data_IF_386784630419
#
_entry.id   IF_386784630419
#
_cell.length_a   1.000
_cell.length_b   1.000
_cell.length_c   1.000
_cell.angle_alpha   90.00
_cell.angle_beta   90.00
_cell.angle_gamma   90.00
#
_symmetry.space_group_name_H-M   'P 1'
#
loop_
_entity.id
_entity.type
_entity.pdbx_description
1 polymer ?
#
# COMPACT_ATOMS: atom_id res chain seq x y z
N UNK A 1 2.05 1.29 -2.66
CA UNK A 1 3.11 0.26 -2.09
C UNK A 1 2.58 1.56 -0.29
N UNK A 2 1.63 2.51 -0.30
CA UNK A 2 1.51 2.95 1.13
C UNK A 2 0.45 3.31 1.44
N UNK A 3 -0.65 2.85 0.43
CA UNK A 3 -1.95 3.38 0.48
C UNK A 3 -2.61 3.03 1.97
N UNK A 4 -2.02 1.87 2.87
CA UNK A 4 -2.86 1.98 4.32
C UNK A 4 -1.75 2.34 5.35
N UNK A 5 -0.26 2.39 4.88
CA UNK A 5 0.38 2.39 6.37
C UNK A 5 0.81 4.15 6.49
N UNK A 6 1.18 4.97 5.23
CA UNK A 6 1.02 6.36 5.17
C UNK A 6 0.15 7.36 6.11
N UNK A 7 -1.28 6.30 5.46
CA UNK A 7 -2.29 7.40 6.38
C UNK A 7 -2.65 6.67 7.61
N UNK A 8 -2.51 5.96 7.78
CA UNK A 8 -2.02 5.50 9.39
C UNK A 8 -1.00 6.03 10.42
N UNK A 9 0.25 6.24 9.41
CA UNK A 9 1.51 6.85 10.71
C UNK A 9 0.87 8.64 10.35
N UNK A 10 0.02 8.95 9.47
CA UNK A 10 -0.10 10.75 9.49
C UNK A 10 -1.38 10.62 10.62
N UNK A 11 -2.36 9.67 11.08
CA UNK A 11 -3.52 9.79 11.50
C UNK A 11 -3.60 9.25 13.03
N UNK A 12 -2.42 8.61 13.34
CA UNK A 12 -1.78 7.92 14.50
C UNK A 12 -2.64 6.73 14.60
N UNK A 13 -3.06 5.95 13.98
CA UNK A 13 -3.46 5.14 13.87
C UNK A 13 -2.74 3.46 13.48
N UNK A 14 -3.11 2.69 13.92
CA UNK A 14 -2.69 1.15 13.16
C UNK A 14 -3.19 0.97 12.06
N UNK A 15 -2.02 0.31 10.96
CA UNK A 15 -2.29 -0.05 9.94
C UNK A 15 -1.70 -1.21 9.13
N UNK A 16 -1.96 -1.78 8.74
CA UNK A 16 -1.29 -3.43 8.29
C UNK A 16 -1.72 -3.66 6.68
N UNK A 17 -0.81 -3.89 5.77
CA UNK A 17 -1.05 -4.35 4.61
C UNK A 17 -0.23 -5.75 4.45
N UNK A 18 -1.31 -6.77 4.31
CA UNK A 18 -0.55 -8.34 4.49
C UNK A 18 -0.28 -8.25 3.45
N UNK A 19 0.83 -9.96 3.84
CA UNK A 19 0.97 -10.87 2.42
C UNK A 19 0.43 -10.69 1.13
N UNK A 20 0.65 -10.21 -0.16
CA UNK A 20 0.53 -10.65 -1.37
C UNK A 20 -0.71 -11.95 -1.18
N UNK A 21 -1.85 -11.69 -1.83
CA UNK A 21 -2.89 -13.11 -1.47
C UNK A 21 -3.01 -13.66 -0.45
N UNK A 22 -2.91 -12.80 0.60
CA UNK A 22 -3.46 -13.21 2.26
C UNK A 22 -5.25 -12.89 1.97
N UNK A 23 -5.38 -11.94 1.98
CA UNK A 23 -6.84 -11.24 1.45
C UNK A 23 -7.03 -11.32 0.01
N UNK A 24 -8.27 -12.02 -0.10
CA UNK A 24 -8.87 -11.64 -1.97
C UNK A 24 -9.13 -10.14 -2.31
N UNK A 25 -8.38 -10.34 -3.35
CA UNK A 25 -8.98 -9.03 -4.07
C UNK A 25 -10.16 -8.60 -4.86
N UNK A 26 -10.81 -10.16 -4.74
CA UNK A 26 -12.24 -9.99 -5.61
C UNK A 26 -13.53 -9.00 -5.22
N UNK A 27 -13.93 -8.22 -6.15
CA UNK A 27 -14.68 -6.99 -6.20
C UNK A 27 -14.09 -6.34 -5.27
N UNK A 28 -12.30 -5.76 -5.54
CA UNK A 28 -11.64 -4.44 -5.47
C UNK A 28 -11.97 -3.56 -6.65
N UNK A 29 -11.82 -2.61 -6.69
CA UNK A 29 -11.56 -1.95 -7.75
C UNK A 29 -9.90 -2.07 -8.48
N UNK A 30 -9.28 -2.73 -9.34
CA UNK A 30 -7.50 -2.69 -9.57
C UNK A 30 -7.38 -1.67 -10.43
N UNK A 31 -6.29 -1.16 -9.34
CA UNK A 31 -5.39 0.06 -9.56
C UNK A 31 -4.02 -0.74 -10.53
N UNK A 32 -3.18 -1.46 -9.31
CA UNK A 32 -2.37 -2.20 -9.82
C UNK A 32 -2.10 -3.42 -9.44
N UNK A 33 -2.76 -4.45 -9.90
CA UNK A 33 -2.97 -5.72 -9.49
C UNK A 33 -1.93 -6.22 -9.39
N UNK A 34 -0.75 -6.09 -9.32
CA UNK A 34 0.49 -7.34 -8.73
C UNK A 34 0.92 -6.40 -7.89
N UNK A 35 0.37 -5.39 -7.35
CA UNK A 35 0.41 -4.65 -6.01
C UNK A 35 -0.16 -4.60 -4.61
N UNK A 36 -2.00 -4.24 -5.75
CA UNK A 36 -2.83 -4.32 -4.81
C UNK A 36 -3.03 -5.19 -3.74
N UNK A 37 -3.57 -5.00 -2.59
CA UNK A 37 -3.79 -5.39 -1.27
C UNK A 37 -4.69 -4.81 -0.54
N UNK A 38 -5.75 -5.64 -0.14
CA UNK A 38 -6.41 -5.22 1.02
C UNK A 38 -5.87 -5.42 2.48
N UNK A 39 -5.98 -4.65 3.11
CA UNK A 39 -5.77 -4.53 4.90
C UNK A 39 -6.39 -3.76 5.63
N UNK A 40 -6.09 -3.45 6.60
CA UNK A 40 -6.75 -2.62 7.56
C UNK A 40 -6.41 -1.36 8.32
N UNK A 41 -7.09 -0.21 8.80
CA UNK A 41 -6.99 0.65 9.39
C UNK A 41 -8.06 0.61 11.17
N UNK A 42 -7.16 0.75 11.83
CA UNK A 42 -7.71 0.39 13.00
C UNK A 42 -7.31 1.16 14.63
N UNK A 43 -7.43 1.87 15.71
CA UNK A 43 -7.16 1.81 16.52
C UNK A 43 -5.97 1.24 17.41
N UNK A 44 -5.90 -0.23 17.22
CA UNK A 44 -5.04 -0.73 18.06
C UNK A 44 -4.47 -2.13 17.11
N UNK A 45 -3.46 -2.97 17.79
CA UNK A 45 -2.54 -4.13 16.82
C UNK A 45 -3.96 -5.23 17.29
N UNK A 46 -4.64 -5.21 18.08
CA UNK A 46 -5.38 -6.06 18.39
C UNK A 46 -6.68 -6.19 17.80
N UNK A 47 -7.46 -5.14 17.56
CA UNK A 47 -8.74 -4.88 16.18
C UNK A 47 -8.32 -5.11 14.98
N UNK A 48 -6.95 -4.71 14.62
CA UNK A 48 -6.06 -5.58 13.77
C UNK A 48 -6.18 -6.84 13.06
N UNK A 49 -5.64 -7.27 14.54
CA UNK A 49 -5.72 -8.99 14.42
C UNK A 49 -7.17 -9.55 14.39
N UNK A 50 -8.29 -8.80 15.17
CA UNK A 50 -8.98 -9.71 14.76
C UNK A 50 -9.93 -9.01 13.09
N UNK A 51 -9.59 -8.18 12.71
CA UNK A 51 -10.26 -7.87 11.37
C UNK A 51 -9.40 -8.52 10.29
N UNK A 52 -7.98 -8.15 10.48
CA UNK A 52 -7.25 -9.21 9.72
C UNK A 52 -7.89 -10.74 9.31
N UNK A 53 -7.97 -11.14 10.55
CA UNK A 53 -8.76 -12.71 10.79
C UNK A 53 -9.80 -13.26 10.25
N UNK A 54 -10.45 -12.16 10.27
CA UNK A 54 -11.80 -12.06 9.24
C UNK A 54 -11.83 -11.62 7.76
N UNK A 55 -11.00 -11.10 7.48
CA UNK A 55 -10.72 -10.63 6.17
C UNK A 55 -9.78 -11.81 5.24
N UNK A 56 -8.84 -13.04 6.18
CA UNK A 56 -8.09 -13.44 5.49
C UNK A 56 -8.53 -14.91 5.03
N UNK A 57 -8.03 -15.15 3.76
CA UNK A 57 -8.28 -16.72 3.54
C UNK A 57 -8.47 -16.94 2.20
N UNK A 58 -8.16 -18.27 1.48
CA UNK A 58 -8.08 -18.42 0.03
C UNK A 58 -9.54 -18.37 -0.26
N UNK A 59 -9.65 -17.61 -1.74
CA UNK A 59 -10.79 -17.69 -2.39
C UNK A 59 -11.13 -17.77 -3.88
N UNK A 60 -11.64 -18.71 -4.41
CA UNK A 60 -11.60 -19.71 -5.28
C UNK A 60 -12.09 -18.77 -6.69
N UNK A 61 -12.54 -17.11 -6.20
CA UNK A 61 -12.86 -16.03 -7.23
C UNK A 61 -11.37 -15.45 -7.70
N UNK A 62 -10.60 -15.64 -6.53
CA UNK A 62 -9.02 -14.70 -6.83
C UNK A 62 -7.61 -15.78 -6.85
N UNK A 63 -7.95 -16.08 -8.33
CA UNK A 63 -6.44 -17.03 -8.92
C UNK A 63 -4.93 -16.41 -7.82
N UNK A 64 -5.32 -15.21 -7.23
CA UNK A 64 -3.75 -14.62 -6.67
C UNK A 64 -3.93 -15.04 -5.03
N UNK A 65 -4.82 -15.27 -4.70
CA UNK A 65 -5.14 -15.74 -3.19
C UNK A 65 -4.42 -16.84 -3.04
N UNK A 66 -3.69 -16.89 -1.63
CA UNK A 66 -2.93 -17.74 -1.35
C UNK A 66 -3.62 -19.16 -0.89
N UNK A 67 -3.90 -20.49 -1.24
CA UNK A 67 -3.85 -21.69 -0.42
C UNK A 67 -3.26 -21.94 0.63
N UNK A 68 -2.77 -21.10 1.43
CA UNK A 68 -2.24 -21.54 2.80
C UNK A 68 -3.40 -21.34 4.07
N UNK A 69 -3.21 -22.00 4.81
CA UNK A 69 -3.48 -21.90 6.42
C UNK A 69 -3.73 -19.83 6.92
N UNK A 70 -4.74 -19.46 7.42
CA UNK A 70 -4.86 -18.33 7.76
C UNK A 70 -4.28 -18.33 9.39
N UNK A 71 -3.01 -17.92 9.81
CA UNK A 71 -2.40 -18.16 11.31
C UNK A 71 -3.78 -17.29 12.43
N UNK A 72 -3.55 -17.70 13.37
CA UNK A 72 -4.55 -16.99 14.67
C UNK A 72 -3.58 -16.05 15.15
N UNK A 73 -3.71 -14.74 14.51
CA UNK A 73 -3.20 -13.41 14.74
C UNK A 73 -3.79 -12.89 16.14
N UNK A 74 -5.19 -12.93 16.40
CA UNK A 74 -5.62 -13.02 17.95
C UNK A 74 -4.75 -13.82 19.29
N UNK A 75 -4.86 -14.95 18.40
CA UNK A 75 -4.05 -16.06 19.88
C UNK A 75 -2.35 -15.34 19.63
N UNK A 76 -1.79 -15.30 18.66
CA UNK A 76 -0.25 -14.52 18.74
C UNK A 76 -0.24 -13.33 19.19
N UNK A 77 -0.95 -12.42 18.98
CA UNK A 77 -0.46 -11.00 19.50
C UNK A 77 0.04 -11.37 20.77
N UNK A 78 -0.67 -11.67 21.78
CA UNK A 78 -0.17 -12.28 22.95
C UNK A 78 1.11 -12.61 23.30
N UNK A 79 1.58 -13.30 22.36
CA UNK A 79 3.34 -13.92 22.70
C UNK A 79 4.30 -12.83 23.38
N UNK A 80 5.04 -12.74 24.05
CA UNK A 80 6.08 -12.65 24.19
C UNK A 80 7.56 -12.09 23.16
N UNK A 81 7.91 -11.19 22.78
CA UNK A 81 8.56 -10.84 21.51
C UNK A 81 9.73 -11.11 21.95
N UNK A 82 10.68 -11.20 23.00
CA UNK A 82 11.89 -11.82 23.76
C UNK A 82 12.73 -12.45 23.14
N UNK A 83 13.89 -12.06 22.10
CA UNK A 83 15.13 -12.69 21.28
C UNK A 83 14.48 -12.46 19.98
N UNK A 84 13.59 -11.87 19.89
CA UNK A 84 13.37 -11.69 18.30
C UNK A 84 14.04 -10.73 17.97
N UNK A 85 14.44 -10.80 16.71
CA UNK A 85 15.10 -9.57 15.47
C UNK A 85 14.83 -8.64 14.66
N UNK A 86 14.76 -7.36 14.90
CA UNK A 86 14.48 -6.21 14.42
C UNK A 86 15.68 -5.71 13.28
N UNK A 87 16.02 -5.72 11.96
CA UNK A 87 17.18 -5.52 10.75
C UNK A 87 16.22 -4.00 10.88
N UNK A 88 17.78 -2.83 10.97
CA UNK A 88 17.46 -1.67 10.24
C UNK A 88 18.08 -1.20 9.31
N UNK A 89 17.49 -1.13 8.07
CA UNK A 89 18.10 -0.44 6.81
C UNK A 89 18.79 0.56 6.88
N UNK A 90 20.37 0.25 6.88
CA UNK A 90 20.64 1.94 6.76
C UNK A 90 20.65 2.76 6.31
N UNK A 91 19.98 2.14 4.80
CA UNK A 91 19.53 3.71 3.73
C UNK A 91 18.48 4.05 4.16
N UNK A 92 17.55 4.00 4.68
CA UNK A 92 16.35 4.46 5.43
C UNK A 92 17.08 5.88 6.52
N UNK A 93 17.83 5.35 7.21
CA UNK A 93 18.44 6.42 7.98
C UNK A 93 19.65 7.33 7.47
N UNK A 94 20.26 7.16 5.84
CA UNK A 94 20.65 7.89 5.37
C UNK A 94 20.17 9.28 4.55
N UNK A 95 18.63 8.98 4.64
CA UNK A 95 17.35 9.68 4.14
C UNK A 95 17.61 11.02 5.13
N UNK A 96 16.87 12.21 3.98
CA UNK A 96 17.01 13.25 4.92
C UNK A 96 15.64 13.60 6.12
N UNK A 97 15.56 12.70 6.86
CA UNK A 97 14.37 12.86 8.06
C UNK A 97 14.33 13.92 8.60
N UNK A 98 13.12 14.20 9.11
CA UNK A 98 12.77 15.42 9.99
C UNK A 98 13.25 14.50 11.26
N UNK A 99 13.51 15.81 11.97
CA UNK A 99 14.16 15.58 13.68
C UNK A 99 13.22 15.04 14.50
N UNK A 100 11.92 15.20 14.40
CA UNK A 100 10.81 15.00 15.25
C UNK A 100 10.36 12.94 14.67
N UNK A 101 10.70 12.44 13.47
CA UNK A 101 10.36 11.45 13.04
C UNK A 101 11.40 10.56 13.27
N UNK A 102 12.90 11.05 13.52
CA UNK A 102 13.87 10.49 13.67
C UNK A 102 14.02 10.16 15.68
N UNK A 103 13.67 11.66 16.11
CA UNK A 103 13.61 10.80 17.87
C UNK A 103 12.43 9.71 18.05
N UNK A 104 11.58 9.79 17.19
CA UNK A 104 10.32 8.60 17.50
C UNK A 104 10.67 7.27 16.99
N UNK A 105 11.28 7.09 15.80
CA UNK A 105 11.82 6.23 15.52
C UNK A 105 12.94 5.74 16.84
N UNK A 106 13.53 6.39 16.89
CA UNK A 106 15.13 5.81 17.66
C UNK A 106 14.26 5.81 19.52
N UNK A 107 13.23 6.14 19.40
CA UNK A 107 12.63 6.43 21.00
C UNK A 107 11.71 4.74 21.01
N UNK A 108 11.28 4.00 19.65
CA UNK A 108 10.67 2.98 19.64
C UNK A 108 11.81 2.17 19.14
N UNK A 109 12.91 1.96 19.23
CA UNK A 109 14.11 1.41 18.75
C UNK A 109 14.32 1.07 20.35
N UNK A 110 14.49 1.91 21.20
CA UNK A 110 14.73 1.27 22.78
C UNK A 110 13.97 0.76 23.31
N UNK A 111 12.56 0.96 23.00
CA UNK A 111 11.81 0.32 23.68
C UNK A 111 11.68 -1.28 23.19
N UNK A 112 12.07 -1.30 22.11
CA UNK A 112 11.71 -2.56 21.83
C UNK A 112 13.82 -3.82 22.74
N UNK A 113 14.32 -2.72 22.22
CA UNK A 113 15.63 -3.33 22.69
C UNK A 113 15.42 -3.23 24.44
N UNK A 114 14.49 -2.45 25.11
CA UNK A 114 14.21 -2.98 26.83
C UNK A 114 13.22 -3.99 26.96
N UNK A 115 12.27 -4.42 25.57
CA UNK A 115 11.89 -5.62 25.73
C UNK A 115 12.42 -6.63 25.72
N UNK A 116 13.91 -6.77 25.19
CA UNK A 116 14.70 -8.22 25.09
C UNK A 116 15.03 -8.56 23.27
N UNK A 117 14.06 -7.52 22.66
CA UNK A 117 14.30 -7.44 21.19
C UNK A 117 15.83 -7.03 20.75
N UNK A 118 16.72 -7.98 20.13
CA UNK A 118 18.21 -7.71 19.33
C UNK A 118 17.32 -6.89 18.14
N UNK A 119 18.20 -5.90 17.89
CA UNK A 119 18.01 -4.88 16.83
C UNK A 119 19.84 -4.95 15.94
N UNK A 120 19.43 -5.21 14.39
CA UNK A 120 20.85 -5.42 13.82
C UNK A 120 20.57 -4.43 12.33
N UNK A 121 21.53 -3.98 12.15
CA UNK A 121 21.33 -3.02 10.78
C UNK A 121 21.49 -3.94 9.67
N UNK A 122 20.82 -3.97 8.64
CA UNK A 122 20.74 -4.84 7.58
C UNK A 122 21.16 -3.68 6.25
N UNK A 123 21.60 -4.22 5.00
CA UNK A 123 22.20 -3.35 3.96
C UNK A 123 20.82 -3.79 2.88
N UNK A 124 20.13 -3.19 2.55
CA UNK A 124 19.11 -2.84 1.15
C UNK A 124 19.69 -2.45 -0.23
N UNK A 125 20.78 -2.43 -0.62
CA UNK A 125 21.28 -1.70 -1.67
C UNK A 125 21.16 -1.30 -2.85
N UNK A 126 19.70 -1.87 -3.09
CA UNK A 126 18.37 -1.53 -4.03
C UNK A 126 17.20 -0.97 -3.79
N UNK A 127 17.01 0.00 -2.75
CA UNK A 127 16.03 0.10 -1.79
C UNK A 127 15.12 1.66 -2.28
N UNK A 128 16.34 2.39 -3.19
CA UNK A 128 16.59 3.51 -3.38
C UNK A 128 15.51 3.41 -5.05
N UNK A 129 15.79 2.34 -5.50
CA UNK A 129 15.25 1.69 -6.56
C UNK A 129 13.38 1.47 -6.39
N UNK A 130 13.36 1.41 -5.42
CA UNK A 130 11.70 0.89 -5.28
C UNK A 130 10.53 2.10 -5.84
N UNK A 131 11.02 3.31 -5.36
CA UNK A 131 10.17 4.41 -5.95
C UNK A 131 10.13 4.79 -7.79
N UNK A 132 10.85 4.50 -8.25
CA UNK A 132 11.18 4.59 -9.50
C UNK A 132 10.52 3.20 -10.26
N UNK A 133 11.14 2.02 -9.68
CA UNK A 133 10.27 0.82 -10.12
C UNK A 133 8.53 0.83 -9.79
N UNK A 134 8.50 1.42 -8.64
CA UNK A 134 6.25 1.67 -8.47
C UNK A 134 6.30 2.46 -9.40
N UNK A 135 6.92 4.00 -9.76
CA UNK A 135 6.14 4.46 -10.80
C UNK A 135 6.16 4.18 -12.42
N UNK A 136 6.74 2.86 -12.58
CA UNK A 136 6.68 1.96 -13.75
C UNK A 136 5.77 1.18 -14.01
N UNK A 137 5.40 0.10 -12.89
CA UNK A 137 4.75 -0.78 -12.76
C UNK A 137 3.21 -0.31 -12.45
N UNK A 138 3.22 0.32 -11.21
CA UNK A 138 1.61 0.86 -11.35
C UNK A 138 0.86 1.96 -12.28
N UNK A 139 1.58 2.78 -12.80
CA UNK A 139 1.02 3.32 -13.74
C UNK A 139 0.57 2.52 -14.99
N UNK A 140 1.89 1.67 -15.59
CA UNK A 140 1.56 0.60 -17.00
C UNK A 140 0.02 -0.25 -16.57
N UNK A 141 0.28 -1.21 -15.16
CA UNK A 141 -1.00 -1.84 -14.74
C UNK A 141 -2.76 -1.21 -14.77
N UNK A 142 -2.17 0.10 -14.58
CA UNK A 142 -3.38 1.04 -13.80
C UNK A 142 -4.04 1.77 -15.57
N UNK A 143 -2.99 1.55 -16.00
CA UNK A 143 -3.42 2.29 -18.09
C UNK A 143 -4.42 0.54 -18.44
N UNK A 144 -3.85 -0.22 -17.92
CA UNK A 144 -4.56 -1.76 -18.40
C UNK A 144 -6.28 -1.93 -17.71
N UNK A 145 -5.94 -1.73 -16.65
CA UNK A 145 -6.95 -1.80 -15.68
C UNK A 145 -8.01 -0.94 -15.58
N UNK A 146 -8.23 0.21 -15.54
CA UNK A 146 -8.95 0.76 -16.19
C UNK A 146 -9.26 1.49 -17.43
N UNK A 147 -8.97 0.42 -18.45
CA UNK A 147 -9.82 0.90 -19.70
C UNK A 147 -10.45 0.27 -19.54
N UNK A 148 -11.56 -0.80 -18.71
CA UNK A 148 -12.68 -0.69 -18.64
C UNK A 148 -13.91 0.23 -18.01
N UNK A 149 -13.41 1.40 -17.74
CA UNK A 149 -14.31 2.52 -17.53
C UNK A 149 -14.30 3.49 -18.86
N UNK A 150 -15.44 2.97 -19.82
CA UNK A 150 -15.14 3.81 -21.13
C UNK A 150 -17.00 4.26 -21.18
N UNK A 151 -17.93 3.85 -20.13
CA UNK A 151 -18.90 4.83 -19.94
C UNK A 151 -20.47 3.74 -21.05
N UNK A 152 -19.85 2.79 -21.51
CA UNK A 152 -20.27 1.64 -22.67
C UNK A 152 -21.43 0.93 -21.12
N UNK A 153 -21.05 0.07 -20.11
CA UNK A 153 -21.83 -0.93 -19.32
C UNK A 153 -21.87 0.02 -17.95
N UNK A 154 -21.12 0.91 -17.86
CA UNK A 154 -21.26 1.67 -16.48
C UNK A 154 -20.69 2.98 -16.22
N UNK A 155 -20.46 3.63 -15.65
CA UNK A 155 -19.88 4.75 -15.03
C UNK A 155 -20.44 6.29 -16.28
N UNK A 156 -19.60 7.32 -15.94
CA UNK A 156 -19.89 8.64 -17.21
C UNK A 156 -19.98 8.50 -18.11
N UNK A 157 -21.03 8.91 -18.87
CA UNK A 157 -20.74 8.91 -20.25
C UNK A 157 -20.71 10.20 -20.61
N UNK A 158 -19.71 10.80 -21.43
CA UNK A 158 -19.71 11.64 -22.54
C UNK A 158 -20.91 12.45 -23.14
N UNK A 159 -21.29 13.61 -23.09
CA UNK A 159 -22.03 14.13 -23.55
C UNK A 159 -22.00 14.45 -25.00
N UNK A 160 -20.38 15.20 -25.33
CA UNK A 160 -20.44 15.45 -26.23
C UNK A 160 -18.43 14.42 -26.92
N UNK A 161 -18.63 13.25 -27.37
CA UNK A 161 -17.07 12.69 -27.46
C UNK A 161 -16.32 13.45 -28.35
N UNK A 162 -15.18 13.58 -28.70
CA UNK A 162 -14.30 13.59 -29.53
C UNK A 162 -13.84 12.90 -29.72
N UNK A 163 -14.25 12.59 -31.14
CA UNK A 163 -13.32 11.67 -31.85
C UNK A 163 -13.98 9.98 -32.44
N UNK A 164 -13.26 9.76 -33.72
CA UNK A 164 -14.26 9.11 -34.22
C UNK A 164 -13.83 7.20 -33.68
N UNK A 165 -12.72 7.26 -32.41
CA UNK A 165 -13.03 5.46 -32.07
C UNK A 165 -13.03 5.35 -30.83
N UNK A 166 -13.34 6.41 -29.79
CA UNK A 166 -13.91 6.73 -28.88
C UNK A 166 -15.39 7.18 -28.48
N UNK A 167 -16.07 6.98 -28.78
CA UNK A 167 -17.64 7.76 -29.10
C UNK A 167 -18.35 7.75 -27.83
N UNK A 168 -17.33 7.49 -26.57
CA UNK A 168 -17.81 7.68 -25.10
C UNK A 168 -17.44 8.09 -24.17
N UNK A 169 -16.00 8.46 -24.71
CA UNK A 169 -14.99 9.14 -23.49
C UNK A 169 -14.78 10.74 -23.91
N UNK A 170 -14.49 11.27 -22.59
CA UNK A 170 -14.12 12.44 -23.53
C UNK A 170 -12.49 12.18 -23.70
N UNK A 171 -11.59 12.94 -24.56
CA UNK A 171 -10.05 12.81 -24.18
C UNK A 171 -10.32 14.24 -23.79
N UNK A 172 -10.05 14.33 -23.20
CA UNK A 172 -9.11 15.58 -22.55
C UNK A 172 -7.71 15.40 -23.26
N UNK A 173 -7.42 16.32 -24.20
CA UNK A 173 -6.20 16.23 -24.84
C UNK A 173 -5.35 17.53 -23.90
N UNK A 174 -3.78 16.71 -23.41
CA UNK A 174 -3.36 17.27 -21.79
C UNK A 174 -3.07 18.96 -22.37
N UNK A 175 -3.98 19.76 -22.71
CA UNK A 175 -3.79 21.34 -22.43
C UNK A 175 -3.98 21.99 -21.93
N UNK A 176 -5.00 21.57 -21.38
CA UNK A 176 -4.70 22.04 -19.71
C UNK A 176 -4.35 21.90 -18.41
N UNK A 177 -3.63 21.26 -18.43
CA UNK A 177 -2.51 21.16 -17.17
C UNK A 177 -1.12 21.64 -16.94
N UNK A 178 -0.60 22.19 -18.54
CA UNK A 178 0.80 22.54 -18.69
C UNK A 178 0.50 24.22 -18.43
N UNK A 179 -0.83 24.47 -19.08
CA UNK A 179 -1.11 26.11 -19.67
C UNK A 179 -1.77 26.78 -17.35
N UNK A 180 -2.17 26.01 -17.24
CA UNK A 180 -2.33 26.60 -15.33
C UNK A 180 -1.31 26.89 -14.85
N UNK A 181 0.02 26.12 -15.04
CA UNK A 181 1.58 25.83 -14.63
C UNK A 181 2.01 27.45 -14.90
N UNK A 182 1.91 27.77 -16.05
CA UNK A 182 2.92 29.21 -16.11
C UNK A 182 1.91 30.51 -16.14
N UNK A 183 1.27 30.76 -15.24
CA UNK A 183 0.46 31.77 -15.21
C UNK A 183 0.71 31.87 -13.34
N UNK A 184 1.36 31.14 -13.09
CA UNK A 184 1.27 31.47 -11.56
C UNK A 184 2.90 31.72 -10.62
N UNK A 185 4.03 31.42 -11.69
CA UNK A 185 5.47 32.13 -11.83
C UNK A 185 6.19 33.13 -12.45
#
# INVERSE_FOLDING_TARGET
>A
MAFIRQPAALCGLTGIKPTYGRVSRYGMIAFASSLDQGGVLTKSAEDAAYMLKAMSGHDPKDSTSLNVDVPDFVEEITEDIKGLKIGLPKQFFSMDLPDYVEKSINESIKTFEKLGVQVEDVDLPHIDLSLPIYYVIAPAECSANLSRYDGVKFGYRCEDPQGPRRPFICVQEKKVLVQKLNEEY
#
